data_IF_790709305081
#
_entry.id   IF_790709305081
#
_cell.length_a   1.000
_cell.length_b   1.000
_cell.length_c   1.000
_cell.angle_alpha   90.00
_cell.angle_beta   90.00
_cell.angle_gamma   90.00
#
_symmetry.space_group_name_H-M   'P 1'
#
loop_
_entity.id
_entity.type
_entity.pdbx_description
1 polymer ?
#
# COMPACT_ATOMS: atom_id res chain seq x y z
N UNK A 1 -12.12 11.53 15.28
CA UNK A 1 -11.94 10.53 14.22
C UNK A 1 -12.66 8.83 14.53
N UNK A 2 -13.63 7.82 14.50
CA UNK A 2 -13.96 7.27 15.14
C UNK A 2 -15.52 7.01 15.67
N UNK A 3 -15.84 8.38 15.61
CA UNK A 3 -17.21 8.34 16.06
C UNK A 3 -18.69 8.44 14.87
N UNK A 4 -18.05 8.57 13.56
CA UNK A 4 -18.98 7.97 12.56
C UNK A 4 -19.29 6.50 12.53
N UNK A 5 -20.90 6.67 12.96
CA UNK A 5 -21.84 5.44 13.27
C UNK A 5 -21.85 5.02 11.26
N UNK A 6 -21.21 3.85 11.41
CA UNK A 6 -21.21 3.26 10.07
C UNK A 6 -22.96 3.13 9.92
N UNK A 7 -23.65 3.48 8.81
CA UNK A 7 -24.65 3.19 8.38
C UNK A 7 -24.53 2.05 7.55
N UNK A 8 -24.85 0.89 8.32
CA UNK A 8 -24.57 -0.56 6.98
C UNK A 8 -26.21 -0.19 6.38
N UNK A 9 -25.77 0.62 4.81
CA UNK A 9 -27.36 0.37 4.54
C UNK A 9 -27.03 -0.89 4.28
N UNK A 10 -28.22 -2.45 4.60
CA UNK A 10 -28.66 -3.42 3.93
C UNK A 10 -28.94 -3.40 2.54
N UNK A 11 -27.93 -3.95 2.18
CA UNK A 11 -28.26 -4.33 0.76
C UNK A 11 -28.51 -6.27 0.37
N UNK A 12 -29.87 -5.74 -0.25
CA UNK A 12 -30.68 -6.98 -0.31
C UNK A 12 -30.43 -7.65 -1.19
N UNK A 13 -30.00 -8.91 -0.43
CA UNK A 13 -29.02 -9.92 -1.27
C UNK A 13 -29.76 -10.74 -2.42
N UNK A 14 -29.27 -10.04 -3.65
CA UNK A 14 -29.74 -11.07 -4.54
C UNK A 14 -28.59 -12.63 -4.61
N UNK A 15 -29.22 -13.66 -4.53
CA UNK A 15 -28.12 -15.13 -5.18
C UNK A 15 -28.31 -14.95 -6.42
N UNK A 16 -26.91 -14.96 -6.69
CA UNK A 16 -26.45 -15.83 -8.04
C UNK A 16 -25.20 -15.80 -7.76
N UNK A 17 -24.70 -17.07 -8.01
CA UNK A 17 -23.18 -17.77 -7.68
C UNK A 17 -22.45 -18.15 -9.28
N UNK A 18 -21.28 -17.45 -9.16
CA UNK A 18 -20.60 -17.94 -10.23
C UNK A 18 -18.73 -18.12 -8.82
N UNK A 19 -18.63 -19.20 -8.98
CA UNK A 19 -17.45 -19.65 -8.01
C UNK A 19 -16.41 -19.09 -8.94
N UNK A 20 -15.45 -18.47 -8.73
CA UNK A 20 -14.26 -18.09 -9.12
C UNK A 20 -13.40 -18.86 -8.73
N UNK A 21 -12.55 -19.94 -9.88
CA UNK A 21 -11.71 -21.19 -9.83
C UNK A 21 -10.63 -20.65 -8.77
N UNK A 22 -10.39 -21.01 -8.37
CA UNK A 22 -8.65 -20.94 -6.95
C UNK A 22 -8.02 -21.62 -8.00
N UNK A 23 -7.00 -21.23 -8.88
CA UNK A 23 -5.75 -21.62 -9.38
C UNK A 23 -4.75 -22.23 -8.31
N UNK A 24 -4.89 -23.54 -7.74
CA UNK A 24 -3.83 -23.55 -6.93
C UNK A 24 -2.92 -24.10 -7.89
N UNK A 25 -1.83 -23.32 -7.44
CA UNK A 25 -0.35 -23.35 -8.19
C UNK A 25 -0.03 -24.89 -7.60
N UNK A 26 -0.37 -26.05 -8.10
CA UNK A 26 0.57 -27.23 -7.30
C UNK A 26 2.03 -26.85 -7.91
N UNK A 27 3.01 -27.56 -6.91
CA UNK A 27 4.15 -27.49 -7.25
C UNK A 27 4.43 -28.47 -8.38
N UNK A 28 5.54 -27.64 -9.49
CA UNK A 28 6.01 -28.67 -10.67
C UNK A 28 7.11 -29.49 -10.00
N UNK A 29 6.74 -30.62 -9.71
CA UNK A 29 7.91 -31.54 -9.97
C UNK A 29 8.47 -31.61 -11.13
N UNK A 30 9.60 -31.02 -10.88
CA UNK A 30 10.48 -30.94 -11.83
C UNK A 30 11.45 -31.92 -11.57
N UNK A 31 11.47 -32.94 -11.28
CA UNK A 31 12.50 -34.75 -11.57
C UNK A 31 13.90 -33.77 -11.51
N UNK A 32 14.62 -33.61 -10.85
CA UNK A 32 16.25 -33.62 -10.55
C UNK A 32 16.83 -34.66 -10.91
N UNK A 33 16.68 -35.51 -11.67
CA UNK A 33 18.02 -36.68 -12.39
C UNK A 33 18.68 -36.11 -13.32
N UNK A 34 19.34 -34.80 -13.74
CA UNK A 34 20.56 -34.87 -14.48
C UNK A 34 21.01 -33.55 -14.41
N UNK A 35 22.30 -34.37 -13.68
CA UNK A 35 23.42 -33.59 -13.24
C UNK A 35 23.92 -33.19 -14.66
N UNK A 36 23.09 -32.02 -15.28
CA UNK A 36 23.70 -30.65 -16.13
C UNK A 36 24.88 -30.22 -14.92
N UNK A 37 26.30 -30.36 -15.49
CA UNK A 37 27.26 -29.54 -14.80
C UNK A 37 26.97 -28.50 -16.10
N UNK A 38 26.49 -27.60 -15.15
CA UNK A 38 26.24 -26.06 -15.95
C UNK A 38 27.50 -25.35 -15.63
N UNK A 39 28.42 -24.86 -16.91
CA UNK A 39 29.65 -24.42 -17.24
C UNK A 39 29.72 -23.67 -16.36
N UNK A 40 31.04 -23.63 -15.99
CA UNK A 40 31.33 -22.88 -14.59
C UNK A 40 31.40 -20.98 -14.62
N UNK A 41 30.71 -20.67 -16.05
CA UNK A 41 30.38 -18.94 -16.06
C UNK A 41 29.20 -19.11 -15.84
N UNK A 42 28.02 -20.24 -16.30
CA UNK A 42 26.76 -19.94 -15.39
C UNK A 42 26.77 -19.76 -13.89
N UNK A 43 27.11 -20.95 -13.23
CA UNK A 43 27.29 -20.87 -11.67
C UNK A 43 27.85 -19.23 -11.52
N UNK A 44 28.88 -18.51 -11.74
CA UNK A 44 29.36 -17.43 -11.44
C UNK A 44 28.28 -16.72 -11.43
N UNK A 45 27.39 -16.58 -12.79
CA UNK A 45 26.58 -15.68 -12.86
C UNK A 45 25.05 -15.59 -12.26
N UNK A 46 24.58 -16.62 -11.55
CA UNK A 46 23.92 -17.02 -10.39
C UNK A 46 24.28 -16.84 -9.38
N UNK A 47 25.29 -16.69 -8.68
CA UNK A 47 26.17 -16.00 -7.55
C UNK A 47 26.45 -14.73 -7.38
N UNK A 48 26.43 -13.89 -8.85
CA UNK A 48 26.37 -12.71 -8.73
C UNK A 48 24.92 -11.82 -8.85
N UNK A 49 24.17 -12.35 -9.70
CA UNK A 49 22.60 -12.19 -9.66
C UNK A 49 21.97 -12.54 -7.92
N UNK A 50 22.30 -13.63 -7.34
CA UNK A 50 21.77 -13.86 -6.17
C UNK A 50 22.41 -12.31 -4.94
N UNK A 51 23.64 -12.45 -5.03
CA UNK A 51 24.23 -11.35 -4.56
C UNK A 51 24.01 -9.55 -4.60
N UNK A 52 23.75 -9.58 -5.95
CA UNK A 52 22.98 -8.10 -6.27
C UNK A 52 21.24 -8.27 -5.90
N UNK A 53 20.97 -9.56 -5.85
CA UNK A 53 19.49 -9.72 -5.12
C UNK A 53 19.31 -9.12 -3.88
N UNK A 54 19.53 -9.13 -3.43
CA UNK A 54 19.32 -7.99 -1.56
C UNK A 54 20.14 -7.25 -1.77
N UNK A 55 20.81 -6.14 -2.34
CA UNK A 55 21.12 -4.84 -2.53
C UNK A 55 19.95 -4.09 -3.72
N UNK A 56 19.37 -5.06 -5.08
CA UNK A 56 18.44 -4.41 -5.62
C UNK A 56 17.06 -4.63 -4.88
N UNK A 57 16.85 -5.49 -4.04
CA UNK A 57 15.57 -5.56 -3.09
C UNK A 57 15.58 -4.84 -1.94
N UNK A 58 16.48 -3.79 -1.85
CA UNK A 58 16.56 -2.93 -0.54
C UNK A 58 15.65 -2.11 -1.20
N UNK A 59 14.23 -2.38 -1.00
CA UNK A 59 13.05 -1.80 -1.17
C UNK A 59 12.42 -1.25 0.54
N UNK A 60 13.48 -0.25 0.73
CA UNK A 60 13.57 0.26 2.06
C UNK A 60 13.05 1.84 2.13
N UNK A 61 12.93 2.49 1.00
CA UNK A 61 12.81 4.25 0.77
C UNK A 61 11.05 4.29 0.91
N UNK A 62 10.53 4.03 0.75
CA UNK A 62 9.09 4.03 0.83
C UNK A 62 8.61 5.08 -0.65
N UNK A 63 7.46 5.24 -0.72
CA UNK A 63 6.85 6.22 -1.43
C UNK A 63 7.16 7.30 -1.84
N UNK A 64 8.10 8.52 -2.14
CA UNK A 64 7.81 10.12 -2.14
C UNK A 64 7.28 10.30 -2.09
N UNK A 65 5.85 10.03 -2.73
CA UNK A 65 4.48 10.64 -2.94
C UNK A 65 3.68 9.96 -1.56
N UNK A 66 3.58 8.89 -1.04
CA UNK A 66 3.26 8.79 0.08
C UNK A 66 3.51 9.32 1.43
N UNK A 67 5.08 9.26 1.66
CA UNK A 67 5.35 10.57 2.45
C UNK A 67 4.71 11.75 2.34
N UNK A 68 4.55 12.49 1.41
CA UNK A 68 4.20 13.29 1.19
C UNK A 68 2.78 13.85 1.68
N UNK A 69 1.84 12.73 1.51
CA UNK A 69 0.75 12.58 1.87
C UNK A 69 0.33 12.59 3.23
N UNK A 70 1.40 11.62 3.97
CA UNK A 70 1.16 11.14 5.49
C UNK A 70 1.63 12.94 5.85
N UNK A 71 2.91 13.34 5.67
CA UNK A 71 3.48 14.76 5.88
C UNK A 71 2.13 16.10 5.91
N UNK A 72 1.50 15.76 5.06
CA UNK A 72 0.61 17.12 4.77
C UNK A 72 -0.45 16.46 5.51
N UNK A 73 -0.83 15.78 5.97
CA UNK A 73 -1.82 14.68 6.63
C UNK A 73 -1.41 15.34 8.27
N UNK A 74 -0.42 15.06 8.60
CA UNK A 74 -0.41 14.94 9.86
C UNK A 74 0.07 16.81 10.38
N UNK A 75 0.71 17.54 9.60
CA UNK A 75 0.76 18.67 9.55
C UNK A 75 -0.47 19.87 9.71
N UNK A 76 -0.86 20.44 11.34
CA UNK A 76 -2.15 21.13 11.26
C UNK A 76 -2.40 22.36 10.91
N UNK A 77 -1.27 22.89 10.19
CA UNK A 77 -1.57 24.04 9.56
C UNK A 77 -1.78 24.21 8.03
N UNK A 78 -1.87 22.73 7.61
CA UNK A 78 -1.84 22.28 6.07
C UNK A 78 -3.79 22.43 6.57
N UNK A 79 -4.46 22.93 5.89
CA UNK A 79 -5.66 22.82 5.84
C UNK A 79 -6.55 22.16 4.75
N UNK A 80 -7.72 21.68 5.08
CA UNK A 80 -8.38 20.53 4.36
C UNK A 80 -8.55 20.60 3.11
N UNK A 81 -8.54 21.91 2.41
CA UNK A 81 -9.17 22.52 0.84
C UNK A 81 -7.29 22.35 0.44
N UNK A 82 -6.23 22.66 0.87
CA UNK A 82 -5.61 22.19 0.51
C UNK A 82 -4.87 20.87 0.37
N UNK A 83 -4.92 19.85 1.43
CA UNK A 83 -5.18 18.79 1.59
C UNK A 83 -5.88 17.91 0.33
N UNK A 84 -7.14 18.50 0.14
CA UNK A 84 -7.71 17.85 -0.56
C UNK A 84 -7.30 18.24 -2.31
N UNK A 85 -7.09 19.48 -2.72
CA UNK A 85 -6.40 19.73 -3.70
C UNK A 85 -4.98 18.87 -4.06
N UNK A 86 -4.18 18.66 -2.88
CA UNK A 86 -3.07 17.75 -2.88
C UNK A 86 -2.86 16.44 -3.64
N UNK A 87 -4.60 16.05 -3.43
CA UNK A 87 -5.07 14.71 -3.65
C UNK A 87 -6.30 14.73 -4.47
N UNK A 88 -6.43 15.76 -5.46
CA UNK A 88 -7.27 16.02 -6.39
C UNK A 88 -7.29 14.63 -7.56
N UNK A 89 -5.52 14.21 -8.05
CA UNK A 89 -5.67 13.30 -9.00
C UNK A 89 -6.12 11.90 -8.53
N UNK A 90 -6.02 11.63 -7.51
CA UNK A 90 -6.89 10.38 -6.69
C UNK A 90 -8.17 10.25 -5.94
N UNK A 91 -8.56 11.60 -5.71
CA UNK A 91 -10.27 11.87 -5.36
C UNK A 91 -11.24 12.66 -6.00
N UNK A 92 -11.04 12.27 -7.84
CA UNK A 92 -11.83 12.82 -8.98
C UNK A 92 -13.20 13.08 -8.21
N UNK A 93 -13.94 12.45 -7.70
CA UNK A 93 -15.57 11.97 -7.35
C UNK A 93 -15.71 12.89 -5.65
N UNK A 94 -16.77 13.34 -5.70
CA UNK A 94 -17.18 14.01 -4.57
C UNK A 94 -17.44 13.21 -3.45
N UNK A 95 -17.86 12.09 -3.29
CA UNK A 95 -17.19 11.05 -2.47
C UNK A 95 -15.96 10.66 -1.88
N UNK A 96 -15.23 10.48 -2.60
CA UNK A 96 -13.65 10.48 -2.43
C UNK A 96 -13.06 11.99 -2.13
N UNK A 97 -13.69 13.08 -2.69
CA UNK A 97 -13.29 14.46 -2.15
C UNK A 97 -13.79 14.78 -0.18
N UNK A 98 -14.94 13.88 -0.52
CA UNK A 98 -15.25 14.05 1.17
C UNK A 98 -14.42 13.33 2.00
N UNK A 99 -14.26 11.99 1.37
CA UNK A 99 -13.35 11.23 2.52
C UNK A 99 -11.67 11.58 2.26
N UNK A 100 -11.40 12.28 1.72
CA UNK A 100 -10.04 13.05 2.25
C UNK A 100 -10.30 13.80 2.83
N UNK A 101 -11.21 14.90 2.69
CA UNK A 101 -11.77 15.63 3.84
C UNK A 101 -12.11 15.36 5.18
N UNK A 102 -12.54 13.99 5.65
CA UNK A 102 -13.19 13.61 6.53
C UNK A 102 -11.78 12.94 7.22
N UNK A 103 -10.73 12.39 6.20
CA UNK A 103 -9.40 11.78 7.01
C UNK A 103 -8.51 13.07 7.27
N UNK A 104 -8.34 14.06 6.86
CA UNK A 104 -7.80 15.53 7.08
C UNK A 104 -8.49 16.01 8.13
N UNK A 105 -9.65 16.19 8.63
CA UNK A 105 -9.98 16.69 9.85
C UNK A 105 -10.10 15.62 10.72
N UNK A 106 -9.74 14.20 10.31
CA UNK A 106 -9.35 13.35 11.81
C UNK A 106 -8.01 12.99 12.47
N UNK A 107 -7.22 13.60 11.48
CA UNK A 107 -5.71 14.48 12.12
C UNK A 107 -5.91 15.95 12.79
N UNK A 108 -6.67 17.02 11.94
CA UNK A 108 -7.09 18.11 12.71
C UNK A 108 -7.30 17.67 14.31
N UNK A 109 -8.23 17.10 14.38
CA UNK A 109 -9.31 16.49 15.78
C UNK A 109 -7.81 16.17 16.78
N UNK A 110 -6.61 15.51 16.76
CA UNK A 110 -6.08 15.02 17.37
C UNK A 110 -5.30 15.66 18.20
N UNK A 111 -4.24 15.84 19.31
CA UNK A 111 -3.14 16.50 19.60
C UNK A 111 -2.19 17.12 18.74
N UNK A 112 -1.26 17.81 19.35
CA UNK A 112 -0.21 18.21 18.64
C UNK A 112 0.75 16.74 19.33
N UNK A 113 0.78 16.27 20.59
CA UNK A 113 1.64 15.25 20.63
C UNK A 113 1.35 14.04 20.40
N UNK A 114 -0.06 13.86 19.52
CA UNK A 114 -0.32 12.88 19.31
C UNK A 114 0.28 12.64 17.61
N UNK A 115 0.05 14.26 17.05
CA UNK A 115 0.87 14.08 15.65
C UNK A 115 2.19 13.87 15.42
N UNK A 116 2.57 14.77 16.51
CA UNK A 116 3.96 14.04 16.68
C UNK A 116 4.41 13.39 16.98
N UNK A 117 4.18 12.09 17.96
CA UNK A 117 4.32 10.63 17.55
C UNK A 117 3.93 9.90 16.43
N UNK A 118 3.17 10.89 15.46
CA UNK A 118 2.53 10.19 14.41
C UNK A 118 3.85 10.42 13.41
N UNK A 119 4.32 11.09 13.05
CA UNK A 119 5.27 11.85 12.52
C UNK A 119 6.91 10.93 13.07
N UNK A 120 7.02 10.63 14.26
CA UNK A 120 8.20 10.12 14.79
C UNK A 120 8.40 8.75 13.83
N UNK A 121 7.08 7.86 13.93
CA UNK A 121 6.65 6.64 13.51
C UNK A 121 6.68 6.28 11.78
N UNK A 122 7.40 7.48 11.06
CA UNK A 122 6.53 7.19 9.77
C UNK A 122 7.69 7.63 9.01
#
# INVERSE_FOLDING_TARGET
CGRDKVVARRIKGGVLGAQLPSESLLPSHVGLTGQRQLPSTMKLLSVLVLVALPLYCFAGSGCLLLKQVVSKAIDPQVSISEYQNFLEDFAQTPEKQQAVADLKQCYLNQSDETLKNFGDMV
#
